data_IF_602101585942
#
_entry.id   IF_602101585942
#
_cell.length_a   1.000
_cell.length_b   1.000
_cell.length_c   1.000
_cell.angle_alpha   90.00
_cell.angle_beta   90.00
_cell.angle_gamma   90.00
#
_symmetry.space_group_name_H-M   'P 1'
#
loop_
_entity.id
_entity.type
_entity.pdbx_description
1 polymer ?
#
# COMPACT_ATOMS: atom_id res chain seq x y z
N UNK A 1 32.34 0.83 -0.40
CA UNK A 1 30.97 -0.26 -1.13
C UNK A 1 30.65 -1.50 -1.37
N UNK A 2 30.28 -2.07 -0.77
CA UNK A 2 29.62 -3.60 -0.85
C UNK A 2 28.81 -4.16 -1.98
N UNK A 3 29.21 -4.75 -2.56
CA UNK A 3 28.97 -5.43 -3.83
C UNK A 3 27.96 -6.83 -3.55
N UNK A 4 26.70 -7.03 -3.70
CA UNK A 4 26.11 -7.69 -3.57
C UNK A 4 25.90 -8.50 -4.78
N UNK A 5 26.41 -10.21 -4.74
CA UNK A 5 26.48 -10.64 -5.64
C UNK A 5 25.73 -11.99 -5.84
N UNK A 6 24.64 -12.19 -5.10
CA UNK A 6 23.36 -12.73 -4.83
C UNK A 6 22.42 -12.24 -5.97
N UNK A 7 21.83 -13.59 -6.70
CA UNK A 7 21.12 -13.08 -7.78
C UNK A 7 19.36 -12.77 -7.21
N UNK A 8 19.09 -11.47 -7.46
CA UNK A 8 17.67 -10.97 -7.63
C UNK A 8 17.38 -10.90 -8.11
N UNK A 9 15.42 -11.39 -8.28
CA UNK A 9 14.50 -11.20 -9.54
C UNK A 9 13.63 -10.53 -8.93
N UNK A 10 12.99 -9.71 -10.40
CA UNK A 10 11.35 -9.29 -10.45
C UNK A 10 10.36 -10.48 -10.57
N UNK A 11 9.49 -10.49 -10.75
CA UNK A 11 8.22 -10.99 -10.85
C UNK A 11 8.14 -11.65 -12.49
N UNK A 12 8.83 -10.83 -13.09
CA UNK A 12 8.84 -11.44 -14.68
C UNK A 12 9.91 -12.28 -14.66
N UNK A 13 11.19 -12.40 -13.87
CA UNK A 13 11.85 -13.32 -13.78
C UNK A 13 11.47 -14.85 -13.22
N UNK A 14 10.44 -15.31 -12.67
CA UNK A 14 9.99 -16.17 -12.10
C UNK A 14 8.97 -17.22 -12.55
N UNK A 15 8.41 -18.50 -12.06
CA UNK A 15 7.40 -18.63 -12.53
C UNK A 15 6.97 -19.87 -11.21
N UNK A 16 6.17 -20.02 -11.38
CA UNK A 16 5.56 -20.89 -9.68
C UNK A 16 5.25 -22.57 -10.51
N UNK A 17 6.34 -23.12 -9.75
CA UNK A 17 6.39 -24.66 -10.50
C UNK A 17 4.77 -25.15 -9.60
N UNK A 18 4.35 -26.09 -10.60
CA UNK A 18 3.21 -26.83 -10.74
C UNK A 18 3.07 -27.70 -9.34
N UNK A 19 2.43 -27.77 -8.13
CA UNK A 19 2.28 -29.00 -7.13
C UNK A 19 0.90 -30.10 -7.52
N UNK A 20 0.95 -31.09 -7.31
CA UNK A 20 0.12 -31.73 -6.83
C UNK A 20 -1.01 -31.28 -5.77
N UNK A 21 -2.03 -30.99 -6.88
CA UNK A 21 -3.64 -30.75 -5.46
C UNK A 21 -4.49 -31.42 -5.17
N UNK A 22 -5.21 -31.13 -4.05
CA UNK A 22 -6.20 -32.55 -3.58
C UNK A 22 -7.84 -31.03 -3.67
N UNK A 23 -7.52 -30.21 -4.20
CA UNK A 23 -8.72 -29.50 -5.08
C UNK A 23 -9.18 -30.22 -6.02
N UNK A 24 -10.89 -30.34 -6.54
CA UNK A 24 -11.11 -30.82 -7.75
C UNK A 24 -11.71 -29.80 -8.73
N UNK A 25 -11.77 -28.34 -8.09
CA UNK A 25 -12.36 -27.26 -8.98
C UNK A 25 -11.76 -25.92 -8.08
N UNK A 26 -11.62 -25.11 -8.90
CA UNK A 26 -10.96 -23.65 -8.73
C UNK A 26 -11.99 -22.92 -7.68
N UNK A 27 -13.43 -23.63 -7.90
CA UNK A 27 -14.36 -23.04 -7.03
C UNK A 27 -14.43 -23.24 -5.74
N UNK A 28 -13.72 -24.27 -4.98
CA UNK A 28 -13.12 -24.73 -3.93
C UNK A 28 -12.49 -23.86 -2.91
N UNK A 29 -11.85 -23.41 -3.92
CA UNK A 29 -10.83 -22.34 -3.21
C UNK A 29 -11.53 -21.38 -1.87
N UNK A 30 -11.31 -21.17 -0.78
CA UNK A 30 -11.30 -19.96 -0.17
C UNK A 30 -10.29 -19.05 -0.10
N UNK A 31 -10.16 -17.91 -1.00
CA UNK A 31 -9.35 -16.70 -0.82
C UNK A 31 -9.14 -16.11 0.54
N UNK A 32 -9.89 -16.09 0.88
CA UNK A 32 -9.96 -15.17 2.28
C UNK A 32 -9.11 -15.69 3.84
N UNK A 33 -8.53 -15.03 4.35
CA UNK A 33 -7.32 -15.34 5.60
C UNK A 33 -7.78 -14.51 6.48
N UNK A 34 -7.60 -15.23 7.45
CA UNK A 34 -7.13 -14.58 9.07
C UNK A 34 -6.20 -13.94 9.32
N UNK A 35 -5.82 -12.72 9.77
CA UNK A 35 -4.59 -11.93 10.46
C UNK A 35 -5.24 -12.17 11.68
N UNK A 36 -4.05 -12.32 12.24
CA UNK A 36 -3.91 -11.54 14.24
C UNK A 36 -2.42 -11.11 13.73
N UNK A 37 -3.02 -9.74 14.16
CA UNK A 37 -1.74 -8.42 14.26
C UNK A 37 -1.03 -8.28 15.74
N UNK A 38 0.56 -7.99 15.32
CA UNK A 38 1.33 -8.45 16.49
C UNK A 38 1.04 -7.32 18.00
N UNK A 39 0.89 -6.01 17.01
CA UNK A 39 1.03 -5.05 18.34
C UNK A 39 -0.24 -4.44 18.62
N UNK A 40 -1.61 -4.37 17.61
CA UNK A 40 -3.07 -3.61 17.86
C UNK A 40 -3.65 -4.96 18.65
N UNK A 41 -3.41 -6.44 18.26
CA UNK A 41 -3.52 -7.80 18.80
C UNK A 41 -5.79 -7.63 18.04
N UNK A 42 -5.97 -7.00 17.01
CA UNK A 42 -6.70 -7.22 16.26
C UNK A 42 -6.66 -8.39 15.35
N UNK A 43 -7.74 -8.80 14.81
CA UNK A 43 -7.88 -10.13 14.09
C UNK A 43 -8.87 -10.20 13.01
N UNK A 44 -8.74 -10.04 12.14
CA UNK A 44 -9.87 -9.31 10.95
C UNK A 44 -9.37 -10.64 9.81
N UNK A 45 -10.53 -11.19 9.06
CA UNK A 45 -10.45 -11.63 8.09
C UNK A 45 -11.16 -11.07 6.68
N UNK A 46 -10.20 -11.47 5.60
CA UNK A 46 -10.35 -10.88 4.58
C UNK A 46 -9.44 -11.50 3.11
N UNK A 47 -10.31 -11.38 1.94
CA UNK A 47 -9.24 -11.33 0.79
C UNK A 47 -7.85 -10.58 0.63
N UNK A 48 -6.41 -11.35 0.48
CA UNK A 48 -5.15 -10.53 0.63
C UNK A 48 -4.86 -9.71 -0.04
N UNK A 49 -5.63 -8.90 -0.71
CA UNK A 49 -5.54 -7.88 -1.85
C UNK A 49 -5.95 -6.78 -1.36
N UNK A 50 -5.13 -5.76 -1.86
CA UNK A 50 -5.22 -5.03 -0.76
C UNK A 50 -5.70 -3.30 -2.31
N UNK A 51 -6.05 -2.51 -1.95
CA UNK A 51 -6.22 -1.42 -3.47
C UNK A 51 -5.57 -0.16 -2.88
N UNK A 52 -4.22 0.28 -3.71
CA UNK A 52 -3.64 0.88 -2.92
C UNK A 52 -4.20 2.57 -2.82
N UNK A 53 -3.41 3.54 -2.08
CA UNK A 53 -3.42 4.76 -1.86
C UNK A 53 -3.65 5.89 -2.68
N UNK A 54 -3.42 5.01 -3.76
CA UNK A 54 -3.69 6.36 -5.35
C UNK A 54 -4.67 6.68 -5.56
N UNK A 55 -4.61 8.40 -6.27
CA UNK A 55 -6.08 8.93 -6.48
C UNK A 55 -7.06 8.56 -7.14
N UNK A 56 -6.45 7.67 -8.18
CA UNK A 56 -7.51 7.33 -8.93
C UNK A 56 -8.02 5.76 -8.10
N UNK A 57 -7.56 5.37 -7.34
CA UNK A 57 -7.50 3.92 -6.92
C UNK A 57 -8.21 3.75 -5.39
N UNK A 58 -7.10 4.20 -4.48
CA UNK A 58 -7.79 4.86 -3.01
C UNK A 58 -8.69 5.77 -2.56
N UNK A 59 -10.39 5.22 -3.18
CA UNK A 59 -11.41 6.24 -3.35
C UNK A 59 -12.11 5.69 -2.51
N UNK A 60 -13.01 5.94 -2.09
CA UNK A 60 -14.23 5.48 -1.58
C UNK A 60 -15.33 4.31 -2.31
N UNK A 61 -15.15 5.15 -3.57
CA UNK A 61 -16.21 4.35 -4.94
C UNK A 61 -15.49 2.95 -5.01
N UNK A 62 -14.60 2.98 -5.30
CA UNK A 62 -13.55 1.51 -5.21
C UNK A 62 -13.65 0.87 -3.94
N UNK A 63 -13.43 1.17 -2.76
CA UNK A 63 -13.43 0.57 -1.53
C UNK A 63 -15.31 -0.04 -1.63
N UNK A 64 -16.57 0.89 -1.94
CA UNK A 64 -17.61 0.38 -1.94
C UNK A 64 -17.40 -0.97 -2.49
N UNK A 65 -17.26 -1.04 -4.22
CA UNK A 65 -17.01 -1.91 -5.18
C UNK A 65 -16.24 -3.07 -4.21
N UNK A 66 -14.81 -3.02 -3.65
CA UNK A 66 -13.84 -4.42 -3.21
C UNK A 66 -14.49 -4.55 -2.02
N UNK A 67 -15.48 -3.83 -1.07
CA UNK A 67 -15.73 -4.67 0.20
C UNK A 67 -16.84 -6.13 -0.30
N UNK A 68 -17.71 -5.44 -1.22
CA UNK A 68 -18.21 -6.80 -1.49
C UNK A 68 -17.55 -8.43 -1.79
N UNK A 69 -16.06 -8.21 -2.13
CA UNK A 69 -15.04 -9.11 -1.98
C UNK A 69 -14.25 -9.39 -0.81
N UNK A 70 -14.76 -8.66 0.13
CA UNK A 70 -13.67 -8.26 1.77
C UNK A 70 -12.61 -8.46 0.73
N UNK A 71 -11.74 -7.37 0.15
CA UNK A 71 -11.08 -7.13 -0.13
C UNK A 71 -10.51 -5.54 0.71
N UNK A 72 -9.48 -5.33 0.98
CA UNK A 72 -8.90 -3.57 1.77
C UNK A 72 -8.93 -2.62 0.82
N UNK A 73 -8.98 -1.44 1.37
CA UNK A 73 -8.61 -0.44 0.54
C UNK A 73 -7.76 0.26 1.28
N UNK A 74 -6.80 0.70 0.84
CA UNK A 74 -6.01 2.07 2.07
C UNK A 74 -6.85 3.20 0.99
N UNK A 75 -7.46 3.98 1.74
CA UNK A 75 -7.69 5.26 1.00
C UNK A 75 -6.54 6.34 1.09
N UNK A 76 -6.55 7.49 -0.22
CA UNK A 76 -5.84 8.63 -0.57
C UNK A 76 -6.05 9.55 0.97
N UNK A 77 -4.67 9.87 1.02
CA UNK A 77 -4.50 10.77 2.27
C UNK A 77 -5.43 12.10 2.27
N UNK A 78 -5.75 12.59 0.98
CA UNK A 78 -6.07 14.02 0.55
C UNK A 78 -7.36 14.04 0.99
N UNK A 79 -8.61 12.91 1.39
CA UNK A 79 -10.04 12.93 1.50
C UNK A 79 -9.92 14.33 2.99
N UNK A 80 -11.09 15.03 3.26
CA UNK A 80 -11.18 16.25 4.09
C UNK A 80 -12.72 15.08 5.23
N UNK A 81 -12.15 15.44 6.08
CA UNK A 81 -13.46 15.20 6.66
C UNK A 81 -15.12 15.03 6.41
N UNK A 82 -15.07 16.13 5.74
CA UNK A 82 -16.79 16.31 4.77
C UNK A 82 -16.75 15.21 3.78
N UNK A 83 -15.72 14.57 3.12
CA UNK A 83 -15.65 13.69 2.22
C UNK A 83 -15.79 12.58 2.78
N UNK A 84 -15.35 11.98 4.01
CA UNK A 84 -15.79 10.74 4.99
C UNK A 84 -17.22 10.69 5.05
N UNK A 85 -17.75 12.08 5.81
CA UNK A 85 -19.16 12.10 6.39
C UNK A 85 -20.20 12.00 4.73
N UNK A 86 -19.54 12.23 3.88
CA UNK A 86 -19.99 11.60 2.61
C UNK A 86 -20.25 10.60 2.93
N UNK A 87 -19.05 9.68 2.40
CA UNK A 87 -19.08 8.66 2.06
C UNK A 87 -19.80 7.43 3.02
N UNK A 88 -19.94 8.00 4.28
CA UNK A 88 -20.49 7.30 5.32
C UNK A 88 -22.25 6.50 5.09
N UNK A 89 -22.67 7.96 4.52
CA UNK A 89 -23.69 7.93 3.96
C UNK A 89 -24.56 6.82 2.41
N UNK A 90 -23.29 6.07 2.45
CA UNK A 90 -23.54 5.19 0.84
C UNK A 90 -23.21 3.91 1.13
N UNK A 91 -23.58 3.02 2.23
CA UNK A 91 -23.08 1.58 2.83
C UNK A 91 -21.35 1.54 3.05
N UNK A 92 -20.38 1.99 3.27
CA UNK A 92 -19.30 1.48 3.56
C UNK A 92 -19.01 0.88 4.27
N UNK A 93 -18.05 0.05 4.62
CA UNK A 93 -17.87 -1.06 5.30
C UNK A 93 -16.54 -0.48 6.21
N UNK A 94 -16.24 -0.15 7.14
CA UNK A 94 -15.06 0.57 7.67
C UNK A 94 -14.28 -0.72 8.31
N UNK A 95 -14.66 -1.91 8.21
CA UNK A 95 -13.84 -2.78 8.65
C UNK A 95 -12.60 -2.79 7.14
N UNK A 96 -13.05 -3.01 5.97
CA UNK A 96 -12.50 -2.69 4.97
C UNK A 96 -12.04 -1.66 4.32
N UNK A 97 -11.36 -0.78 4.95
CA UNK A 97 -10.70 0.52 4.60
C UNK A 97 -9.90 0.52 5.56
N UNK A 98 -8.62 1.46 5.27
CA UNK A 98 -7.26 1.81 5.92
C UNK A 98 -7.28 3.58 5.57
N UNK A 99 -7.29 4.32 7.16
CA UNK A 99 -7.01 5.37 6.76
C UNK A 99 -5.55 5.92 6.35
N UNK A 100 -5.55 6.51 5.40
CA UNK A 100 -3.82 7.21 5.07
C UNK A 100 -3.10 8.42 5.77
N UNK A 101 -2.26 8.44 6.16
CA UNK A 101 -1.26 9.74 6.06
C UNK A 101 0.29 9.75 6.01
N UNK A 102 0.76 10.52 5.36
CA UNK A 102 2.15 10.74 4.99
C UNK A 102 2.28 11.87 6.57
N UNK A 103 3.88 11.35 6.43
CA UNK A 103 4.48 12.17 7.89
C UNK A 103 4.86 13.80 7.41
N UNK A 104 3.80 14.31 6.61
CA UNK A 104 3.75 15.83 6.33
C UNK A 104 5.06 16.17 6.04
N UNK A 105 5.34 18.01 5.81
CA UNK A 105 6.74 18.51 5.96
C UNK A 105 7.57 18.23 7.15
N UNK A 106 8.13 17.28 7.28
CA UNK A 106 8.99 16.38 8.21
C UNK A 106 8.73 16.78 9.63
N UNK A 107 7.94 16.09 10.50
CA UNK A 107 7.98 16.17 11.87
C UNK A 107 7.49 17.67 12.42
N UNK A 108 6.29 18.14 11.64
CA UNK A 108 5.11 18.89 12.13
C UNK A 108 3.76 18.22 12.37
N UNK A 109 3.62 18.35 13.89
CA UNK A 109 2.69 17.64 14.82
C UNK A 109 1.31 18.23 14.32
N UNK A 110 1.34 19.54 13.11
CA UNK A 110 0.12 20.24 12.40
C UNK A 110 0.16 19.81 10.77
N UNK A 111 1.06 18.83 10.16
CA UNK A 111 0.79 17.90 8.67
C UNK A 111 -0.80 18.11 8.77
N UNK A 112 -1.70 18.81 7.75
CA UNK A 112 -3.07 18.70 7.28
C UNK A 112 -3.34 17.39 7.47
N UNK A 113 -2.48 16.30 6.86
CA UNK A 113 -2.87 14.63 6.62
C UNK A 113 -2.98 13.97 7.60
N UNK A 114 -2.08 14.82 8.99
CA UNK A 114 -1.87 14.21 10.14
C UNK A 114 -3.03 13.90 11.28
N UNK A 115 -3.77 15.53 11.05
CA UNK A 115 -4.43 16.38 11.48
C UNK A 115 -6.10 15.87 11.25
N UNK A 116 -6.31 15.40 9.76
CA UNK A 116 -7.10 15.01 9.28
C UNK A 116 -7.34 13.32 9.51
N UNK A 117 -6.33 12.67 9.35
CA UNK A 117 -6.35 11.07 10.90
C UNK A 117 -6.55 11.16 11.88
N UNK A 118 -6.28 12.25 12.47
CA UNK A 118 -6.81 12.29 14.12
C UNK A 118 -8.09 12.49 14.11
N UNK A 119 -8.78 12.97 13.16
CA UNK A 119 -10.45 13.61 13.41
C UNK A 119 -11.16 12.18 12.77
N UNK A 120 -10.70 11.38 11.80
CA UNK A 120 -11.65 10.48 11.64
C UNK A 120 -11.41 9.24 12.34
N UNK A 121 -10.26 9.00 12.95
CA UNK A 121 -10.19 8.07 13.60
C UNK A 121 -11.00 8.52 15.35
N UNK A 122 -11.38 9.77 15.19
CA UNK A 122 -12.44 10.31 16.75
C UNK A 122 -13.46 10.16 16.23
N UNK A 123 -14.00 10.50 15.01
CA UNK A 123 -15.61 10.76 14.66
C UNK A 123 -15.85 9.05 14.41
N UNK A 124 -15.09 8.09 13.53
CA UNK A 124 -15.21 6.97 12.23
C UNK A 124 -14.29 5.91 13.47
N UNK A 125 -14.68 5.23 15.18
CA UNK A 125 -14.07 4.86 15.60
C UNK A 125 -13.94 2.96 15.26
N UNK A 126 -15.08 2.65 14.46
CA UNK A 126 -14.42 1.27 13.36
C UNK A 126 -13.62 1.53 12.15
N UNK A 127 -13.07 2.43 12.02
CA UNK A 127 -11.50 2.42 11.35
C UNK A 127 -10.74 1.77 12.29
N UNK A 128 -10.38 0.33 11.53
CA UNK A 128 -9.45 -0.38 12.24
C UNK A 128 -8.40 -0.27 11.65
N UNK A 129 -7.61 0.46 10.78
CA UNK A 129 -6.62 0.28 10.32
C UNK A 129 -6.00 1.89 9.75
N UNK A 130 -4.45 1.96 10.04
CA UNK A 130 -3.76 3.20 10.02
C UNK A 130 -3.01 3.11 8.79
N UNK A 131 -2.23 3.94 7.93
CA UNK A 131 -1.60 3.87 6.63
C UNK A 131 -1.10 4.73 6.98
N UNK A 132 0.65 4.68 7.12
CA UNK A 132 1.58 5.09 7.67
C UNK A 132 2.30 5.79 5.81
N UNK A 133 2.44 6.23 4.98
CA UNK A 133 2.75 6.02 3.51
C UNK A 133 3.81 7.47 3.43
N UNK A 134 4.65 6.85 3.03
CA UNK A 134 6.07 7.22 2.31
C UNK A 134 6.89 6.88 0.95
N UNK A 135 7.52 7.58 0.35
CA UNK A 135 8.45 6.72 -0.61
C UNK A 135 9.48 6.05 -0.25
N UNK A 136 10.05 6.52 0.97
CA UNK A 136 10.95 5.92 0.94
C UNK A 136 11.24 6.16 2.65
N UNK A 137 11.08 5.27 3.69
CA UNK A 137 10.90 5.14 4.93
C UNK A 137 12.22 5.00 5.55
N UNK A 138 13.47 4.97 5.39
CA UNK A 138 14.96 4.68 6.22
C UNK A 138 15.29 5.67 6.71
N UNK A 139 14.32 6.65 7.13
CA UNK A 139 14.61 8.02 8.01
C UNK A 139 14.36 7.61 8.94
N UNK A 140 15.07 8.16 10.40
CA UNK A 140 15.26 7.75 11.93
C UNK A 140 14.15 8.37 12.19
N UNK A 141 13.72 9.19 11.61
CA UNK A 141 12.47 10.11 12.27
C UNK A 141 10.97 9.34 11.69
N UNK A 142 11.20 8.45 10.70
CA UNK A 142 10.11 7.73 10.35
C UNK A 142 9.42 6.42 11.26
N UNK A 143 10.47 6.11 11.81
CA UNK A 143 10.77 5.22 13.34
C UNK A 143 10.06 5.57 14.22
N UNK A 144 10.33 6.75 14.63
CA UNK A 144 9.65 7.76 15.23
C UNK A 144 8.11 8.01 15.46
N UNK A 145 8.14 8.53 13.96
CA UNK A 145 6.29 8.81 13.51
C UNK A 145 5.79 7.43 13.96
N UNK A 146 5.90 6.18 13.58
CA UNK A 146 5.56 4.87 13.91
C UNK A 146 4.92 4.93 15.38
N UNK A 147 6.30 4.81 15.83
CA UNK A 147 6.09 5.00 17.19
C UNK A 147 5.18 5.55 18.25
N UNK A 148 4.86 6.78 17.73
CA UNK A 148 3.92 7.77 18.04
C UNK A 148 2.23 7.22 17.77
N UNK A 149 2.14 7.22 16.09
CA UNK A 149 1.13 6.66 15.73
C UNK A 149 0.18 5.31 16.94
N UNK A 150 1.49 4.26 16.83
CA UNK A 150 1.42 3.34 17.69
C UNK A 150 0.93 3.57 19.20
N UNK A 151 1.25 5.15 20.01
CA UNK A 151 1.04 5.52 21.26
C UNK A 151 -0.23 6.13 21.44
N UNK A 152 -0.71 6.33 20.34
CA UNK A 152 -1.80 7.37 20.14
C UNK A 152 -2.68 6.97 19.62
N UNK A 153 -2.48 5.72 19.51
CA UNK A 153 -3.91 4.64 18.47
C UNK A 153 -3.70 3.23 18.73
N UNK A 154 -3.35 2.49 20.38
CA UNK A 154 -2.90 1.60 20.50
C UNK A 154 -3.33 0.11 20.16
N UNK A 155 -5.07 0.24 19.68
CA UNK A 155 -5.82 -0.97 19.50
C UNK A 155 -6.13 -0.75 18.14
N UNK A 156 -4.87 -0.42 16.96
CA UNK A 156 -5.49 -0.03 15.61
C UNK A 156 -4.02 -0.65 14.94
N UNK A 157 -4.76 -1.31 13.84
CA UNK A 157 -3.63 -1.96 12.83
C UNK A 157 -2.52 -1.06 11.97
N UNK A 158 -1.48 -0.82 12.38
CA UNK A 158 -0.49 0.18 11.60
C UNK A 158 0.22 -0.10 10.70
N UNK A 159 0.06 0.32 9.42
CA UNK A 159 0.47 -0.41 8.25
C UNK A 159 1.64 0.38 7.67
N UNK A 160 3.10 0.80 8.11
CA UNK A 160 3.43 1.25 7.37
C UNK A 160 4.83 1.09 6.20
N UNK A 161 5.35 2.22 5.67
CA UNK A 161 6.47 1.81 4.38
C UNK A 161 6.59 2.95 3.72
N UNK A 162 7.23 2.53 2.41
CA UNK A 162 8.05 1.64 1.96
C UNK A 162 9.03 1.30 2.07
N UNK A 163 9.88 0.24 2.19
CA UNK A 163 11.30 -0.24 2.66
C UNK A 163 11.18 -1.61 1.74
N UNK A 164 12.31 -1.93 1.51
CA UNK A 164 12.89 -3.37 0.63
C UNK A 164 13.98 -3.61 1.42
N UNK A 165 14.59 -3.69 2.63
CA UNK A 165 15.15 -4.46 3.23
C UNK A 165 14.56 -5.01 5.00
N UNK A 166 14.98 -6.43 5.08
CA UNK A 166 14.65 -7.14 6.42
C UNK A 166 14.97 -6.35 7.48
N UNK A 167 16.26 -5.53 7.91
CA UNK A 167 16.41 -5.01 8.93
C UNK A 167 15.20 -3.64 8.88
N UNK A 168 15.14 -3.19 8.50
CA UNK A 168 14.17 -2.23 8.27
C UNK A 168 12.56 -2.58 8.25
N UNK A 169 12.21 -3.98 8.14
CA UNK A 169 10.85 -4.88 8.78
C UNK A 169 10.77 -4.72 10.11
N UNK A 170 11.98 -5.60 10.68
CA UNK A 170 12.34 -6.22 11.79
C UNK A 170 11.99 -4.38 12.47
N UNK A 171 12.61 -3.70 12.51
CA UNK A 171 12.56 -2.48 12.98
C UNK A 171 11.20 -1.46 13.37
N UNK A 172 10.91 -1.66 11.50
CA UNK A 172 9.27 -1.08 12.21
C UNK A 172 8.05 -2.29 12.67
N UNK A 173 8.45 -3.28 12.52
CA UNK A 173 7.14 -3.92 13.57
C UNK A 173 7.44 -3.80 14.87
N UNK A 174 8.71 -4.10 15.59
CA UNK A 174 9.39 -3.71 16.81
C UNK A 174 8.88 -2.60 17.36
N UNK A 175 8.79 -1.38 16.38
CA UNK A 175 8.51 -0.41 16.92
C UNK A 175 7.29 0.21 16.65
N UNK A 176 6.18 -0.77 16.49
CA UNK A 176 4.81 -0.58 16.48
C UNK A 176 4.46 -0.70 15.46
N UNK A 177 4.58 -1.10 14.04
CA UNK A 177 3.63 -1.41 13.15
C UNK A 177 3.48 -2.94 13.08
N UNK A 178 2.08 -3.38 12.62
CA UNK A 178 1.92 -4.46 12.91
C UNK A 178 2.16 -5.31 10.76
N UNK A 179 1.99 -4.40 10.13
CA UNK A 179 2.34 -4.47 8.46
C UNK A 179 3.46 -3.46 8.11
N UNK A 180 4.08 -4.41 7.19
CA UNK A 180 5.09 -3.47 6.35
C UNK A 180 4.89 -3.45 5.00
N UNK A 181 4.91 -2.14 4.18
CA UNK A 181 4.88 -2.26 3.07
C UNK A 181 6.31 -1.97 2.20
N UNK A 182 6.25 -3.49 1.23
CA UNK A 182 7.37 -3.58 0.39
C UNK A 182 7.16 -3.24 -0.52
N UNK A 183 8.24 -2.41 -1.23
CA UNK A 183 8.63 -1.74 -2.51
C UNK A 183 8.78 -0.58 -2.76
N UNK A 184 10.22 -0.27 -3.12
CA UNK A 184 10.89 0.94 -4.18
C UNK A 184 11.31 0.74 -4.87
N UNK A 185 10.35 1.17 -6.19
CA UNK A 185 10.14 1.67 -7.32
C UNK A 185 9.74 0.56 -8.27
N UNK A 186 8.92 -0.48 -7.83
CA UNK A 186 8.48 -1.37 -8.78
C UNK A 186 7.13 -1.34 -9.66
N UNK A 187 6.47 -0.21 -8.98
CA UNK A 187 5.32 0.12 -9.84
C UNK A 187 5.50 0.47 -11.02
N UNK A 188 4.47 0.28 -12.18
CA UNK A 188 4.31 0.51 -13.35
C UNK A 188 4.42 1.92 -13.78
N UNK A 189 3.73 2.76 -13.11
CA UNK A 189 4.21 4.48 -13.41
C UNK A 189 5.12 4.99 -12.29
N UNK A 190 5.50 4.28 -11.62
CA UNK A 190 7.11 4.51 -10.54
C UNK A 190 8.23 5.09 -12.21
N UNK A 191 9.20 6.16 -11.37
CA UNK A 191 10.21 6.17 -12.15
C UNK A 191 11.49 6.06 -11.47
N UNK A 192 11.53 6.12 -9.99
CA UNK A 192 12.46 6.07 -9.01
C UNK A 192 13.78 5.28 -9.63
N UNK A 193 13.33 4.17 -9.57
CA UNK A 193 14.88 3.17 -10.02
C UNK A 193 15.55 3.81 -11.38
N UNK A 194 14.78 4.44 -12.20
CA UNK A 194 15.74 4.86 -13.45
C UNK A 194 16.06 6.53 -12.96
N UNK A 195 15.12 7.02 -12.16
CA UNK A 195 15.87 8.13 -12.05
C UNK A 195 17.04 8.34 -10.62
N UNK A 196 16.91 7.48 -9.20
CA UNK A 196 17.64 7.61 -8.52
C UNK A 196 18.62 6.86 -8.01
N UNK A 197 18.38 5.74 -9.17
CA UNK A 197 19.42 4.47 -8.77
C UNK A 197 19.21 3.49 -7.96
N UNK A 198 17.93 3.69 -7.78
CA UNK A 198 17.53 3.34 -6.14
C UNK A 198 16.62 2.10 -5.70
N UNK A 199 16.31 0.75 -5.14
CA UNK A 199 15.60 -0.23 -5.66
C UNK A 199 16.04 -1.57 -5.13
N UNK A 200 15.46 -2.32 -4.90
CA UNK A 200 15.83 -3.88 -5.10
C UNK A 200 14.83 -4.41 -5.68
N UNK A 201 15.09 -5.18 -6.31
CA UNK A 201 14.26 -6.10 -7.59
C UNK A 201 12.99 -6.69 -6.53
N UNK A 202 11.51 -7.00 -7.07
CA UNK A 202 10.70 -7.15 -6.22
C UNK A 202 10.26 -8.19 -5.25
N UNK A 203 10.47 -9.45 -6.37
CA UNK A 203 10.50 -10.75 -5.91
C UNK A 203 11.46 -11.03 -4.55
N UNK A 204 12.56 -10.84 -5.06
CA UNK A 204 13.60 -11.22 -3.98
C UNK A 204 13.61 -10.35 -2.41
N UNK A 205 12.91 -8.87 -2.57
CA UNK A 205 12.48 -7.99 -1.84
C UNK A 205 11.55 -8.60 -0.68
N UNK A 206 10.80 -9.36 -1.53
CA UNK A 206 9.31 -10.16 -0.83
C UNK A 206 10.23 -10.81 0.15
N UNK A 207 10.59 -12.00 -0.37
CA UNK A 207 11.52 -13.18 0.06
C UNK A 207 11.81 -12.73 1.65
N UNK A 208 12.66 -11.90 0.96
CA UNK A 208 13.64 -11.61 2.56
C UNK A 208 12.92 -10.72 3.58
N UNK A 209 11.95 -9.82 2.98
CA UNK A 209 11.25 -9.08 4.20
C UNK A 209 10.36 -9.94 4.47
N UNK A 210 9.78 -11.05 3.76
CA UNK A 210 8.57 -11.84 4.60
C UNK A 210 8.88 -12.77 5.74
N UNK A 211 10.08 -13.04 5.43
CA UNK A 211 10.99 -14.04 6.63
C UNK A 211 11.52 -13.38 7.59
N UNK A 212 11.72 -12.07 7.83
CA UNK A 212 12.18 -10.82 8.57
C UNK A 212 10.98 -10.90 9.35
N UNK A 213 9.83 -10.10 8.59
CA UNK A 213 8.76 -10.12 9.32
C UNK A 213 7.80 -11.02 9.74
N UNK A 214 8.35 -12.73 9.63
CA UNK A 214 7.62 -13.96 10.21
C UNK A 214 8.45 -14.17 11.50
N UNK A 215 9.78 -13.79 11.85
CA UNK A 215 10.80 -14.40 12.77
C UNK A 215 10.64 -12.97 14.09
N UNK A 216 9.87 -11.65 13.22
CA UNK A 216 9.24 -10.89 14.88
C UNK A 216 7.62 -11.30 14.74
N UNK A 217 6.94 -11.72 13.96
CA UNK A 217 5.48 -12.13 14.00
C UNK A 217 4.54 -11.04 13.59
N UNK A 218 5.48 -10.07 12.74
CA UNK A 218 4.54 -9.10 11.77
C UNK A 218 4.30 -9.55 10.27
N UNK A 219 3.36 -9.07 9.59
CA UNK A 219 3.25 -9.11 7.87
C UNK A 219 3.39 -8.23 7.38
N UNK A 220 4.11 -8.74 5.92
CA UNK A 220 4.02 -7.81 5.15
C UNK A 220 3.09 -7.30 3.93
N UNK A 221 3.09 -6.61 3.18
CA UNK A 221 2.03 -6.10 1.64
C UNK A 221 3.13 -5.84 0.57
N UNK A 222 3.16 -6.62 -0.46
CA UNK A 222 4.27 -6.30 -1.27
C UNK A 222 3.27 -5.29 -2.13
N UNK A 223 4.29 -4.59 -2.41
CA UNK A 223 3.60 -3.59 -2.92
C UNK A 223 4.03 -2.84 -4.31
N UNK A 224 3.81 -3.15 -4.99
CA UNK A 224 3.77 -2.69 -6.52
C UNK A 224 4.75 -4.14 -7.31
N UNK A 225 4.82 -3.59 -8.84
CA UNK A 225 5.03 -4.67 -9.81
C UNK A 225 4.22 -5.65 -10.25
N UNK A 226 2.99 -6.11 -9.88
CA UNK A 226 1.63 -6.87 -10.02
C UNK A 226 1.42 -6.13 -11.42
N UNK A 227 1.45 -6.72 -12.43
CA UNK A 227 0.71 -6.13 -13.40
C UNK A 227 -0.30 -6.93 -14.63
N UNK A 228 -0.37 -7.98 -13.94
CA UNK A 228 -0.55 -9.25 -14.49
C UNK A 228 -1.54 -10.42 -12.80
N UNK A 229 -2.50 -11.25 -12.84
CA UNK A 229 -3.00 -11.70 -12.13
C UNK A 229 -2.27 -12.78 -11.51
N UNK A 230 -1.10 -13.51 -12.47
CA UNK A 230 -0.12 -14.23 -11.89
C UNK A 230 0.82 -13.45 -11.14
N UNK A 231 1.13 -12.53 -10.88
CA UNK A 231 2.07 -11.54 -10.40
C UNK A 231 1.51 -11.62 -8.76
N UNK A 232 0.08 -11.75 -8.65
CA UNK A 232 -0.11 -12.06 -7.30
C UNK A 232 -0.05 -13.16 -6.64
N UNK A 233 -0.18 -14.14 -7.59
CA UNK A 233 0.06 -15.65 -7.42
C UNK A 233 1.83 -15.86 -6.65
N UNK A 234 2.72 -14.87 -7.77
CA UNK A 234 3.74 -15.53 -7.26
C UNK A 234 4.08 -14.30 -6.07
N UNK A 235 3.47 -13.06 -5.76
CA UNK A 235 4.00 -12.66 -5.05
C UNK A 235 3.53 -12.72 -3.51
N UNK A 236 2.25 -13.85 -3.29
CA UNK A 236 2.11 -14.56 -2.52
C UNK A 236 2.79 -16.07 -2.63
N UNK A 237 3.62 -16.75 -3.35
CA UNK A 237 4.39 -17.73 -3.23
C UNK A 237 5.58 -17.12 -2.76
N UNK A 238 6.00 -15.97 -2.67
CA UNK A 238 7.36 -15.83 -2.09
C UNK A 238 7.25 -15.28 -0.52
N UNK A 239 6.16 -15.41 -0.48
CA UNK A 239 6.31 -15.28 1.58
C UNK A 239 4.90 -13.76 1.52
N UNK A 240 4.29 -13.14 0.66
CA UNK A 240 3.83 -11.97 0.87
C UNK A 240 2.28 -12.54 1.72
N UNK A 241 1.95 -11.80 2.62
CA UNK A 241 0.73 -11.73 3.34
C UNK A 241 -0.11 -11.26 2.78
N UNK A 242 0.10 -9.95 2.35
CA UNK A 242 -1.10 -9.26 1.38
C UNK A 242 -0.50 -8.84 0.41
N UNK A 243 -1.27 -8.26 -0.77
CA UNK A 243 -0.63 -7.86 -2.49
C UNK A 243 -1.31 -6.45 -2.52
N UNK A 244 -1.00 -5.43 -2.40
CA UNK A 244 -1.47 -4.00 -2.97
C UNK A 244 -1.56 -3.71 -4.28
N UNK A 245 -2.32 -3.88 -5.10
CA UNK A 245 -2.69 -2.92 -6.54
C UNK A 245 -2.51 -1.79 -6.78
N UNK A 246 -2.40 -0.97 -7.57
CA UNK A 246 -2.60 0.16 -8.22
C UNK A 246 -3.09 0.12 -9.70
N UNK A 247 -2.39 0.22 -10.46
CA UNK A 247 -2.47 -0.54 -12.35
C UNK A 247 -3.60 -1.09 -12.69
N UNK A 248 -3.29 -2.46 -11.74
CA UNK A 248 -4.64 -3.31 -12.40
C UNK A 248 -5.77 -3.20 -12.30
N UNK A 249 -6.54 -1.74 -11.15
CA UNK A 249 -7.64 -1.72 -10.77
C UNK A 249 -7.53 -0.11 -11.23
N UNK A 250 -7.07 0.36 -11.60
CA UNK A 250 -7.22 2.03 -12.17
C UNK A 250 -8.11 1.81 -13.39
N UNK A 251 -7.84 0.80 -14.20
CA UNK A 251 -8.53 1.04 -15.67
C UNK A 251 -10.02 0.61 -14.90
N UNK A 252 -10.59 0.48 -14.55
CA UNK A 252 -12.32 -0.04 -13.95
C UNK A 252 -12.90 1.16 -13.73
N UNK A 253 -14.14 1.21 -14.09
CA UNK A 253 -15.44 2.21 -13.65
C UNK A 253 -15.48 2.66 -12.57
N UNK A 254 -15.06 2.12 -11.24
CA UNK A 254 -14.96 2.80 -10.00
C UNK A 254 -13.81 3.33 -9.61
N UNK A 255 -12.79 3.49 -10.66
CA UNK A 255 -11.64 4.72 -10.34
C UNK A 255 -12.08 5.74 -10.85
N UNK A 256 -11.95 6.70 -9.94
CA UNK A 256 -11.68 7.89 -9.96
C UNK A 256 -10.73 9.18 -11.11
N UNK A 257 -10.20 7.98 -11.91
CA UNK A 257 -9.18 8.58 -12.63
C UNK A 257 -10.09 9.66 -13.74
N UNK A 258 -9.35 10.61 -14.33
CA UNK A 258 -10.15 11.15 -15.32
C UNK A 258 -9.87 10.39 -16.66
N UNK A 259 -11.17 10.57 -17.60
CA UNK A 259 -11.22 10.08 -18.68
C UNK A 259 -11.25 11.02 -19.94
N UNK A 260 -9.14 10.50 -20.85
CA UNK A 260 -8.92 11.48 -21.83
C UNK A 260 -9.25 10.71 -22.91
N UNK A 261 -10.09 10.92 -24.21
CA UNK A 261 -9.98 10.17 -25.12
C UNK A 261 -10.48 8.73 -24.92
N UNK A 262 -11.31 8.44 -24.16
CA UNK A 262 -11.69 7.09 -23.60
C UNK A 262 -10.76 6.39 -23.32
N UNK A 263 -10.00 6.91 -22.84
CA UNK A 263 -8.47 5.93 -21.86
C UNK A 263 -8.45 6.90 -20.65
N UNK A 264 -8.10 6.11 -19.39
CA UNK A 264 -7.90 6.56 -17.77
C UNK A 264 -6.49 7.11 -18.07
N UNK A 265 -6.50 8.50 -17.41
CA UNK A 265 -5.21 9.25 -17.23
C UNK A 265 -4.50 8.51 -15.76
N UNK A 266 -3.91 7.51 -15.84
CA UNK A 266 -3.25 6.89 -14.56
C UNK A 266 -1.85 7.66 -14.41
N UNK A 267 -1.39 7.85 -12.90
CA UNK A 267 -0.04 8.32 -12.91
C UNK A 267 0.43 7.94 -11.82
N UNK A 268 2.24 7.78 -11.15
CA UNK A 268 2.41 7.89 -10.14
C UNK A 268 2.26 9.26 -9.13
N UNK A 269 2.23 9.03 -7.76
CA UNK A 269 1.75 9.84 -6.90
C UNK A 269 2.71 10.86 -6.31
N UNK A 270 4.52 10.68 -7.39
CA UNK A 270 5.41 11.89 -7.31
C UNK A 270 5.58 12.31 -8.60
N UNK A 271 4.49 12.18 -9.71
CA UNK A 271 4.75 12.95 -11.10
C UNK A 271 3.94 14.40 -11.22
N UNK A 272 4.49 14.89 -11.98
CA UNK A 272 3.91 16.26 -12.30
C UNK A 272 2.84 16.46 -12.45
N UNK A 273 2.07 15.47 -12.75
CA UNK A 273 0.05 15.14 -12.31
C UNK A 273 -0.26 15.13 -11.72
N UNK A 274 0.51 14.76 -10.45
CA UNK A 274 -0.09 14.80 -9.29
C UNK A 274 0.58 15.61 -8.01
N UNK A 275 1.69 16.28 -9.07
CA UNK A 275 1.81 17.62 -7.99
C UNK A 275 0.86 19.32 -8.55
N UNK A 276 0.34 19.03 -9.61
CA UNK A 276 -0.83 19.83 -9.99
C UNK A 276 -1.65 19.42 -9.34
N UNK A 277 -2.28 18.76 -9.47
CA UNK A 277 -3.16 18.28 -8.87
C UNK A 277 -3.62 19.07 -7.17
N UNK A 278 -2.05 18.27 -6.71
CA UNK A 278 -2.51 18.47 -4.86
C UNK A 278 -1.49 19.76 -5.11
N UNK A 279 -0.98 20.43 -5.65
CA UNK A 279 -0.33 21.82 -5.24
C UNK A 279 1.19 21.48 -5.22
N UNK A 280 1.95 21.40 -6.31
CA UNK A 280 3.35 21.42 -6.24
C UNK A 280 3.54 22.21 -5.23
N UNK A 281 4.33 22.18 -4.61
CA UNK A 281 6.17 22.73 -3.60
C UNK A 281 6.49 23.18 -5.00
N UNK A 282 6.52 25.04 -4.57
CA UNK A 282 7.22 25.75 -6.05
C UNK A 282 8.92 25.75 -5.59
N UNK A 283 9.22 25.08 -4.47
CA UNK A 283 10.50 25.29 -4.22
C UNK A 283 11.87 24.41 -4.70
N UNK A 284 11.29 23.84 -5.88
CA UNK A 284 11.85 23.42 -6.70
C UNK A 284 13.18 22.35 -6.78
N UNK A 285 13.19 22.00 -5.43
CA UNK A 285 14.03 20.77 -5.85
C UNK A 285 13.48 19.79 -5.37
N UNK A 286 12.23 19.61 -5.40
CA UNK A 286 11.73 17.56 -5.87
C UNK A 286 11.76 17.36 -7.14
N UNK A 287 12.31 16.37 -7.59
CA UNK A 287 12.96 16.07 -8.69
C UNK A 287 11.14 14.97 -8.65
N UNK A 288 10.95 14.98 -9.80
CA UNK A 288 9.93 13.89 -10.58
C UNK A 288 9.89 12.24 -10.26
N UNK A 289 9.67 11.77 -9.59
CA UNK A 289 9.99 9.92 -9.73
C UNK A 289 8.52 9.34 -10.18
N UNK A 290 7.83 9.85 -11.04
CA UNK A 290 6.68 9.15 -11.54
C UNK A 290 6.11 9.58 -13.00
N UNK A 291 5.77 8.90 -13.65
CA UNK A 291 5.18 9.14 -15.16
C UNK A 291 3.51 8.76 -14.96
N UNK A 292 3.09 9.39 -16.07
CA UNK A 292 1.51 9.49 -16.66
C UNK A 292 1.30 8.70 -17.64
N UNK A 293 0.34 7.54 -17.53
CA UNK A 293 0.18 6.68 -19.00
C UNK A 293 -1.38 6.36 -18.95
N UNK A 294 -1.79 6.42 -20.16
CA UNK A 294 -2.99 6.42 -20.38
C UNK A 294 -3.79 4.83 -20.61
N UNK A 295 -4.58 4.26 -19.68
CA UNK A 295 -4.99 2.85 -19.87
C UNK A 295 -6.59 3.33 -20.10
N UNK A 296 -6.72 1.83 -21.16
CA UNK A 296 -7.68 1.12 -21.35
C UNK A 296 -8.87 1.11 -20.29
N UNK A 297 -9.72 1.73 -20.72
CA UNK A 297 -11.07 1.37 -19.54
C UNK A 297 -11.32 0.13 -19.92
N UNK A 298 -12.00 -0.23 -18.41
CA UNK A 298 -12.37 -1.59 -18.48
C UNK A 298 -13.52 -2.00 -17.64
#
# INVERSE_FOLDING_TARGET
>A
MRIDYNIHLDYADVLLKPKRSTLSSRRDVDMTRDFTFRNSKQQITFVPIVASNMDGVGTFRMARALQEYKLLTVLRKHYTIEDWDRAMGTGLKLQYVSACTGTGAIWDNNSADYQTLKKVMVKYPDVNMITIDVANAYHEQFVDFVKRIRSEFPDKTIIAGNVVSPEMVEELIINGADVVKIGIGPGSVCTTRTQTGVGVPQFSAVIECADAANGVGGHIIADGGCTQPGDIAKALGAGAHMVMLGGMLAAHDESELELKLGKRVFYGMSSESAFERHGARKDGYRGTEGKTVLLEDR
#
